data_IF_218479727905
#
_entry.id   IF_218479727905
#
_cell.length_a   1.000
_cell.length_b   1.000
_cell.length_c   1.000
_cell.angle_alpha   90.00
_cell.angle_beta   90.00
_cell.angle_gamma   90.00
#
_symmetry.space_group_name_H-M   'P 1'
#
loop_
_entity.id
_entity.type
_entity.pdbx_description
1 polymer ?
#
# COMPACT_ATOMS: atom_id res chain seq x y z
N UNK A 1 -5.71 -0.29 6.98
CA UNK A 1 -6.33 -0.23 8.23
C UNK A 1 -6.45 1.52 8.55
N UNK A 2 -7.48 2.00 9.33
CA UNK A 2 -7.74 3.31 9.40
C UNK A 2 -6.72 3.80 11.06
N UNK A 3 -6.31 5.18 10.69
CA UNK A 3 -5.15 5.54 11.83
C UNK A 3 -5.99 6.32 12.60
N UNK A 4 -5.93 6.09 13.64
CA UNK A 4 -6.11 6.61 15.45
C UNK A 4 -5.35 7.01 16.22
N UNK A 5 -4.05 7.07 15.71
CA UNK A 5 -3.12 7.64 16.75
C UNK A 5 -2.28 8.09 16.56
N UNK A 6 -1.91 8.81 15.04
CA UNK A 6 -1.07 9.50 14.61
C UNK A 6 -1.23 11.30 14.75
N UNK A 7 0.09 11.53 14.83
CA UNK A 7 -0.57 13.37 15.26
C UNK A 7 -0.65 13.50 13.95
N UNK A 8 -1.61 14.63 13.72
CA UNK A 8 -2.46 15.53 12.19
C UNK A 8 -1.54 16.02 11.46
N UNK A 9 -0.11 16.47 11.75
CA UNK A 9 1.09 17.17 11.66
C UNK A 9 1.50 15.84 10.52
N UNK A 10 1.73 14.61 11.11
CA UNK A 10 2.60 13.78 10.38
C UNK A 10 1.54 12.81 9.01
N UNK A 11 0.13 12.86 9.37
CA UNK A 11 -0.84 12.60 8.61
C UNK A 11 -0.97 12.64 7.11
N UNK A 12 -0.70 14.56 7.35
CA UNK A 12 -0.66 14.91 5.86
C UNK A 12 -2.09 15.54 5.38
N UNK A 13 -3.15 14.99 6.17
CA UNK A 13 -4.20 14.49 5.69
C UNK A 13 -5.23 13.12 5.31
N UNK A 14 -4.12 12.41 5.04
CA UNK A 14 -4.39 10.67 5.03
C UNK A 14 -5.09 10.26 5.78
N UNK A 15 -6.03 9.62 5.91
CA UNK A 15 -7.06 8.47 6.97
C UNK A 15 -6.66 7.03 7.23
N UNK A 16 -6.09 6.46 5.70
CA UNK A 16 -6.27 5.37 5.65
C UNK A 16 -4.96 4.93 4.71
N UNK A 17 -4.43 3.47 5.58
CA UNK A 17 -3.52 2.80 5.12
C UNK A 17 -3.43 1.62 4.60
N UNK A 18 -3.00 1.38 3.35
CA UNK A 18 -3.23 -0.49 2.77
C UNK A 18 -2.10 -1.18 2.61
N UNK A 19 -1.45 -2.14 2.69
CA UNK A 19 -0.15 -3.01 2.65
C UNK A 19 -0.55 -3.64 1.54
N UNK A 20 0.38 -4.18 0.88
CA UNK A 20 -0.07 -5.33 0.08
C UNK A 20 1.39 -6.06 -0.35
N UNK A 21 1.88 -7.20 0.48
CA UNK A 21 2.64 -7.66 -0.15
C UNK A 21 2.31 -9.24 -1.16
N UNK A 22 3.69 -8.81 -1.73
CA UNK A 22 3.71 -9.91 -3.36
C UNK A 22 4.97 -11.63 -2.60
N UNK A 23 4.48 -12.12 -3.24
CA UNK A 23 5.67 -13.08 -3.11
C UNK A 23 7.21 -13.43 -3.87
N UNK A 24 6.51 -12.83 -5.28
CA UNK A 24 7.02 -12.72 -6.59
C UNK A 24 6.96 -11.52 -7.32
N UNK A 25 7.51 -10.94 -8.15
CA UNK A 25 7.21 -9.98 -9.31
C UNK A 25 6.16 -9.97 -10.28
N UNK A 26 6.18 -11.67 -10.40
CA UNK A 26 4.96 -11.99 -11.35
C UNK A 26 3.79 -11.63 -10.90
N UNK A 27 3.54 -12.01 -9.78
CA UNK A 27 2.08 -12.30 -9.07
C UNK A 27 1.69 -10.60 -8.76
N UNK A 28 2.36 -10.01 -8.47
CA UNK A 28 1.96 -8.26 -8.46
C UNK A 28 1.63 -7.70 -9.75
N UNK A 29 2.33 -7.74 -11.05
CA UNK A 29 1.87 -7.90 -12.22
C UNK A 29 0.60 -8.54 -12.49
N UNK A 30 0.42 -9.63 -12.25
CA UNK A 30 -0.83 -10.29 -12.55
C UNK A 30 -1.90 -9.94 -11.65
N UNK A 31 -1.71 -9.63 -10.02
CA UNK A 31 -2.90 -8.60 -9.30
C UNK A 31 -3.24 -7.39 -10.09
N UNK A 32 -2.07 -6.99 -10.61
CA UNK A 32 -2.38 -5.47 -11.01
C UNK A 32 -3.28 -5.61 -12.44
N UNK A 33 -3.08 -6.56 -13.22
CA UNK A 33 -4.04 -6.74 -14.54
C UNK A 33 -5.51 -7.07 -13.99
N UNK A 34 -5.78 -7.57 -12.76
CA UNK A 34 -6.77 -8.71 -12.87
C UNK A 34 -7.98 -7.60 -12.75
N UNK A 35 -9.00 -8.04 -13.43
CA UNK A 35 -10.44 -7.16 -13.60
C UNK A 35 -10.73 -6.84 -12.84
N UNK A 36 -10.81 -7.45 -11.72
CA UNK A 36 -11.20 -7.18 -10.25
C UNK A 36 -10.28 -6.03 -9.60
N UNK A 37 -9.17 -6.15 -9.62
CA UNK A 37 -8.27 -5.30 -8.57
C UNK A 37 -8.88 -3.87 -9.67
N UNK A 38 -8.76 -4.18 -11.01
CA UNK A 38 -9.22 -2.47 -11.97
C UNK A 38 -10.27 -2.10 -11.53
N UNK A 39 -11.21 -3.08 -11.58
CA UNK A 39 -12.49 -2.60 -11.32
C UNK A 39 -13.17 -1.98 -9.35
N UNK A 40 -12.22 -2.51 -8.35
CA UNK A 40 -12.01 -2.08 -7.16
C UNK A 40 -11.12 -0.67 -7.52
N UNK A 41 -10.23 -0.56 -7.84
CA UNK A 41 -9.57 0.85 -8.24
C UNK A 41 -9.97 1.66 -8.77
N UNK A 42 -10.75 1.67 -9.67
CA UNK A 42 -12.14 2.74 -9.99
C UNK A 42 -12.84 3.28 -8.78
N UNK A 43 -13.40 1.63 -8.11
CA UNK A 43 -14.65 2.36 -6.82
C UNK A 43 -13.71 3.10 -5.83
N UNK A 44 -12.35 2.52 -5.99
CA UNK A 44 -11.74 3.25 -4.31
C UNK A 44 -11.35 4.84 -4.72
N UNK A 45 -10.69 5.03 -5.78
CA UNK A 45 -9.64 6.46 -6.86
C UNK A 45 -11.42 7.10 -6.85
N UNK A 46 -12.19 7.11 -7.17
CA UNK A 46 -13.69 7.51 -6.84
C UNK A 46 -14.10 7.71 -5.59
N UNK A 47 -14.30 7.17 -4.39
CA UNK A 47 -13.93 7.53 -3.27
C UNK A 47 -13.56 8.12 -1.92
N UNK A 48 -12.17 8.26 -2.86
CA UNK A 48 -10.82 9.07 -1.95
C UNK A 48 -10.25 10.26 -2.46
N UNK A 49 -10.47 11.34 -2.05
CA UNK A 49 -9.49 12.85 -2.19
C UNK A 49 -8.18 12.85 -3.19
N UNK A 50 -7.51 11.88 -1.81
CA UNK A 50 -5.88 11.90 -2.47
C UNK A 50 -5.32 10.75 -2.20
N UNK A 51 -4.29 10.09 -3.18
CA UNK A 51 -4.05 8.49 -3.03
C UNK A 51 -2.45 8.69 -3.19
N UNK A 52 -1.92 8.05 -1.95
CA UNK A 52 -0.15 7.86 -2.61
C UNK A 52 -0.38 6.21 -2.59
N UNK A 53 0.71 5.65 -3.44
CA UNK A 53 0.93 3.96 -3.80
C UNK A 53 2.10 4.38 -3.56
N UNK A 54 3.29 3.15 -2.77
CA UNK A 54 4.45 2.98 -3.15
C UNK A 54 4.95 1.65 -3.34
N UNK A 55 5.52 1.55 -4.31
CA UNK A 55 5.81 0.54 -4.76
C UNK A 55 7.71 0.14 -4.78
N UNK A 56 8.11 -1.09 -3.86
CA UNK A 56 9.15 -0.97 -3.51
C UNK A 56 9.35 -2.56 -3.58
N UNK A 57 10.36 -3.20 -3.84
CA UNK A 57 11.11 -4.38 -3.40
C UNK A 57 11.60 -4.36 -1.70
N UNK A 58 10.76 -5.66 -0.86
CA UNK A 58 11.36 -5.09 0.25
C UNK A 58 12.97 -5.96 0.00
N UNK A 59 13.85 -4.99 0.42
CA UNK A 59 15.54 -5.12 0.71
C UNK A 59 15.67 -5.48 2.09
N UNK A 60 16.13 -6.50 2.70
CA UNK A 60 16.92 -6.19 4.13
C UNK A 60 17.83 -5.62 4.34
N UNK A 61 18.07 -4.29 4.40
CA UNK A 61 19.83 -3.56 4.15
C UNK A 61 20.51 -3.81 5.63
N UNK A 62 19.93 -4.28 6.85
CA UNK A 62 19.87 -4.47 7.88
C UNK A 62 20.09 -5.94 8.38
N UNK A 63 21.54 -6.40 8.84
CA UNK A 63 21.10 -8.01 9.52
C UNK A 63 19.87 -7.81 10.65
N UNK A 64 19.45 -9.18 11.15
CA UNK A 64 19.28 -9.17 12.58
C UNK A 64 20.12 -9.09 13.14
N UNK A 65 20.66 -7.83 13.86
CA UNK A 65 21.30 -8.15 15.54
C UNK A 65 21.31 -8.97 16.40
N UNK A 66 21.02 -10.22 16.27
CA UNK A 66 20.83 -10.87 17.96
C UNK A 66 19.53 -11.56 17.74
N UNK A 67 19.77 -12.14 17.70
CA UNK A 67 18.80 -13.66 18.62
C UNK A 67 20.26 -14.85 18.83
#
# INVERSE_FOLDING_TARGET
>A
GQDLESEEMLRQGFTHAFSLTFESKEEFVAFSQHPTHLAFAEILLSAVEKAIVFDFPVVQVKPLINA
#
